data_IF_473841743582
#
_entry.id   IF_473841743582
#
_cell.length_a   1.000
_cell.length_b   1.000
_cell.length_c   1.000
_cell.angle_alpha   90.00
_cell.angle_beta   90.00
_cell.angle_gamma   90.00
#
_symmetry.space_group_name_H-M   'P 1'
#
loop_
_entity.id
_entity.type
_entity.pdbx_description
1 polymer ?
#
# COMPACT_ATOMS: atom_id res chain seq x y z
N UNK A 1 2.03 7.81 26.89
CA UNK A 1 2.26 8.77 25.66
C UNK A 1 1.56 7.91 24.61
N UNK A 2 0.66 8.22 23.90
CA UNK A 2 0.90 7.59 22.32
C UNK A 2 1.82 8.17 21.75
N UNK A 3 2.88 7.78 21.35
CA UNK A 3 3.44 8.10 20.20
C UNK A 3 2.75 8.73 18.95
N UNK A 4 3.03 10.32 18.74
CA UNK A 4 2.13 10.77 17.41
C UNK A 4 2.28 10.18 16.65
N UNK A 5 1.64 9.46 15.49
CA UNK A 5 2.00 8.55 14.29
C UNK A 5 1.85 9.59 13.65
N UNK A 6 3.41 9.76 12.65
CA UNK A 6 3.15 10.79 11.76
C UNK A 6 2.27 10.51 10.33
N UNK A 7 1.61 11.10 10.08
CA UNK A 7 0.75 11.15 8.78
C UNK A 7 1.91 11.51 7.68
N UNK A 8 1.99 10.73 6.98
CA UNK A 8 2.64 10.86 5.54
C UNK A 8 1.55 10.88 4.49
N UNK A 9 2.23 11.80 3.48
CA UNK A 9 1.45 12.11 1.94
C UNK A 9 1.59 11.16 0.57
N UNK A 10 1.31 10.96 0.06
CA UNK A 10 1.08 10.50 -1.66
C UNK A 10 2.88 11.21 -1.82
N UNK A 11 3.52 10.76 -2.50
CA UNK A 11 4.90 10.92 -3.60
C UNK A 11 6.01 11.54 -2.31
N UNK A 12 5.57 11.51 -0.99
CA UNK A 12 6.77 11.76 -0.13
C UNK A 12 7.40 11.02 0.16
N UNK A 13 9.05 11.00 0.47
CA UNK A 13 10.33 10.40 0.33
C UNK A 13 10.55 10.53 1.74
N UNK A 14 10.63 9.30 2.32
CA UNK A 14 11.15 8.73 3.41
C UNK A 14 11.92 7.96 3.86
N UNK A 15 13.16 8.07 4.62
CA UNK A 15 14.07 7.64 5.07
C UNK A 15 13.90 6.06 5.91
N UNK A 16 13.64 5.11 5.43
CA UNK A 16 13.58 3.51 5.55
C UNK A 16 14.67 2.69 6.10
N UNK A 17 15.99 3.43 6.47
CA UNK A 17 17.41 2.73 6.25
C UNK A 17 17.17 2.15 7.81
N UNK A 18 16.57 2.26 8.60
CA UNK A 18 16.32 1.76 10.33
C UNK A 18 15.57 1.37 10.45
N UNK A 19 14.42 0.64 9.40
CA UNK A 19 13.20 0.11 9.59
C UNK A 19 12.08 1.52 10.25
N UNK A 20 10.97 0.91 9.94
CA UNK A 20 9.39 1.79 9.92
C UNK A 20 8.92 1.09 10.82
N UNK A 21 7.50 1.76 11.56
CA UNK A 21 6.68 1.33 11.86
C UNK A 21 5.41 2.16 11.14
N UNK A 22 4.85 1.81 10.24
CA UNK A 22 3.64 2.15 9.11
C UNK A 22 2.14 2.16 10.33
N UNK A 23 1.95 3.17 10.23
CA UNK A 23 0.41 3.44 10.32
C UNK A 23 -0.47 2.81 9.32
N UNK A 24 -1.23 2.10 8.89
CA UNK A 24 -1.71 1.58 7.73
C UNK A 24 -3.31 2.12 8.25
N UNK A 25 -3.97 3.16 6.83
CA UNK A 25 -5.40 3.62 7.41
C UNK A 25 -6.38 2.24 7.28
N UNK A 26 -5.99 1.29 6.68
CA UNK A 26 -7.06 -0.05 6.67
C UNK A 26 -8.03 0.30 5.25
N UNK A 27 -7.87 1.56 4.71
CA UNK A 27 -8.32 1.85 3.70
C UNK A 27 -8.94 1.00 2.47
N UNK A 28 -8.12 -0.19 2.50
CA UNK A 28 -8.31 -0.94 1.70
C UNK A 28 -7.45 -0.58 0.18
N UNK A 29 -7.13 0.41 -0.15
CA UNK A 29 -6.20 1.33 -1.30
C UNK A 29 -4.95 0.67 -1.30
N UNK A 30 -4.29 -0.03 -3.06
CA UNK A 30 -3.52 -0.47 -3.34
C UNK A 30 -2.08 0.99 -3.03
N UNK A 31 -1.11 1.11 -3.22
CA UNK A 31 -0.16 1.53 -3.15
C UNK A 31 0.71 1.35 -4.02
N UNK A 32 1.89 1.89 -5.02
CA UNK A 32 2.55 1.55 -5.62
C UNK A 32 3.46 2.28 -5.08
N UNK A 33 4.67 1.42 -4.69
CA UNK A 33 6.07 2.07 -3.88
C UNK A 33 7.40 2.12 -4.68
N UNK A 34 7.94 2.75 -4.76
CA UNK A 34 9.34 3.14 -5.50
C UNK A 34 10.31 3.65 -4.13
N UNK A 35 11.41 2.95 -4.47
CA UNK A 35 13.06 2.59 -3.38
C UNK A 35 13.74 3.68 -4.07
N UNK A 36 14.28 4.47 -3.56
CA UNK A 36 16.23 4.66 -4.24
C UNK A 36 16.85 4.46 -2.67
N UNK A 37 18.47 4.90 -3.61
CA UNK A 37 18.93 4.62 -2.20
C UNK A 37 19.65 5.98 -2.79
N UNK A 38 19.93 6.72 -1.70
CA UNK A 38 20.52 8.30 -1.58
C UNK A 38 21.84 8.13 -0.54
N UNK A 39 23.22 8.36 -0.40
CA UNK A 39 23.94 8.58 0.02
C UNK A 39 24.38 7.20 1.49
N UNK A 40 23.74 5.54 1.05
CA UNK A 40 23.91 5.22 1.87
C UNK A 40 22.43 4.89 2.47
N UNK A 41 21.57 5.72 2.18
CA UNK A 41 20.03 5.40 2.97
C UNK A 41 19.13 4.77 1.92
N UNK A 42 18.29 3.88 2.64
CA UNK A 42 16.82 3.80 2.08
C UNK A 42 16.19 5.14 1.95
N UNK A 43 15.49 5.28 0.72
CA UNK A 43 14.57 6.07 0.88
C UNK A 43 13.58 5.20 -0.51
N UNK A 44 12.37 5.79 0.96
CA UNK A 44 10.79 4.99 0.13
C UNK A 44 9.75 6.12 -0.07
N UNK A 45 9.36 5.93 -1.63
CA UNK A 45 8.04 6.68 -1.16
C UNK A 45 6.87 6.33 -1.81
N UNK A 46 5.67 6.44 -1.67
CA UNK A 46 4.46 5.40 -2.12
C UNK A 46 3.59 6.55 -2.79
N UNK A 47 2.65 6.07 -3.81
CA UNK A 47 1.78 6.15 -4.67
C UNK A 47 0.40 6.06 -4.65
N UNK A 48 -0.76 6.42 -4.39
CA UNK A 48 -2.06 5.69 -4.35
C UNK A 48 -2.19 5.13 -5.69
N UNK A 49 -2.66 3.64 -6.44
CA UNK A 49 -2.86 3.31 -7.59
C UNK A 49 -4.29 3.30 -7.63
N UNK A 50 -4.98 4.20 -8.26
CA UNK A 50 -6.40 4.11 -8.11
C UNK A 50 -7.00 2.87 -8.93
N UNK A 51 -5.81 2.68 -9.96
CA UNK A 51 -6.42 1.43 -11.09
C UNK A 51 -6.46 0.28 -10.41
N UNK A 52 -5.48 -0.03 -9.66
CA UNK A 52 -5.32 -1.41 -9.50
C UNK A 52 -6.34 -1.69 -7.93
N UNK A 53 -6.27 -0.57 -7.11
CA UNK A 53 -7.73 -0.06 -6.36
C UNK A 53 -9.15 -0.49 -6.93
N UNK A 54 -9.09 0.28 -7.95
CA UNK A 54 -10.74 -0.07 -8.44
C UNK A 54 -10.30 -2.18 -9.22
N UNK A 55 -9.42 -2.56 -10.12
CA UNK A 55 -9.21 -3.79 -10.12
C UNK A 55 -9.27 -4.84 -8.79
N UNK A 56 -8.69 -4.41 -7.64
CA UNK A 56 -8.85 -5.15 -6.13
C UNK A 56 -10.25 -5.01 -5.94
N UNK A 57 -11.29 -4.21 -6.11
CA UNK A 57 -12.83 -3.76 -5.37
C UNK A 57 -13.55 -4.24 -6.50
N UNK A 58 -13.19 -4.84 -7.99
CA UNK A 58 -13.99 -5.49 -8.80
C UNK A 58 -13.82 -6.43 -8.88
N UNK A 59 -12.58 -7.40 -8.70
CA UNK A 59 -12.11 -8.69 -8.54
C UNK A 59 -12.57 -9.51 -7.39
N UNK A 60 -12.71 -8.64 -6.31
CA UNK A 60 -13.58 -9.15 -5.19
C UNK A 60 -15.39 -9.36 -5.86
N UNK A 61 -15.63 -9.53 -6.33
CA UNK A 61 -17.04 -10.60 -6.57
C UNK A 61 -16.90 -11.53 -6.15
N UNK A 62 -17.30 -11.90 -4.70
CA UNK A 62 -17.27 -13.16 -4.37
C UNK A 62 -18.17 -14.15 -4.91
N UNK A 63 -19.02 -13.85 -5.47
CA UNK A 63 -20.04 -14.24 -6.68
C UNK A 63 -19.14 -14.99 -7.98
N UNK A 64 -18.11 -14.19 -8.46
CA UNK A 64 -16.95 -14.82 -9.52
C UNK A 64 -16.20 -16.15 -8.83
N UNK A 65 -15.80 -15.53 -7.77
CA UNK A 65 -14.88 -16.40 -7.02
C UNK A 65 -15.91 -18.10 -6.38
N UNK A 66 -16.93 -17.95 -6.50
CA UNK A 66 -17.58 -18.92 -5.85
C UNK A 66 -18.68 -19.83 -7.12
N UNK A 67 -18.90 -19.28 -8.00
CA UNK A 67 -19.14 -20.02 -9.38
C UNK A 67 -18.09 -20.20 -10.25
N UNK A 68 -16.51 -20.08 -10.04
CA UNK A 68 -15.53 -20.86 -10.61
C UNK A 68 -15.45 -22.08 -10.03
N UNK A 69 -15.58 -22.38 -8.44
CA UNK A 69 -15.16 -23.44 -7.53
C UNK A 69 -16.57 -24.54 -7.87
N UNK A 70 -17.73 -24.07 -8.49
CA UNK A 70 -18.64 -24.89 -8.82
C UNK A 70 -18.60 -25.44 -10.08
N UNK A 71 -17.17 -25.00 -10.80
CA UNK A 71 -17.39 -25.68 -11.97
C UNK A 71 -15.94 -26.27 -12.53
N UNK A 72 -15.78 -27.23 -12.15
CA UNK A 72 -15.02 -28.51 -12.77
C UNK A 72 -15.78 -29.86 -11.85
#
# INVERSE_FOLDING_TARGET
MAQAYIQRHDGEWIDVTDGQLLACCDCGLIHKVEYAILDGRILKRAFRDNRETAYRRNTKDVKKSICKLKGE
#
